data_IF_263031311897
#
_entry.id   IF_263031311897
#
_cell.length_a   1.000
_cell.length_b   1.000
_cell.length_c   1.000
_cell.angle_alpha   90.00
_cell.angle_beta   90.00
_cell.angle_gamma   90.00
#
_symmetry.space_group_name_H-M   'P 1'
#
loop_
_entity.id
_entity.type
_entity.pdbx_description
1 polymer ?
#
# COMPACT_ATOMS: atom_id res chain seq x y z
N UNK A 1 -51.13 1.16 23.61
CA UNK A 1 -49.50 0.09 23.09
C UNK A 1 -49.15 0.45 21.73
N UNK A 2 -49.33 0.74 20.80
CA UNK A 2 -48.75 1.48 19.54
C UNK A 2 -47.81 2.74 19.93
N UNK A 3 -47.92 3.84 21.00
CA UNK A 3 -47.01 4.73 20.84
C UNK A 3 -45.55 4.40 21.72
N UNK A 4 -45.49 3.81 22.39
CA UNK A 4 -44.19 3.16 23.02
C UNK A 4 -43.09 2.25 22.32
N UNK A 5 -43.74 1.71 21.28
CA UNK A 5 -43.14 0.66 20.07
C UNK A 5 -42.72 1.23 19.21
N UNK A 6 -42.99 2.87 18.48
CA UNK A 6 -42.03 3.62 17.57
C UNK A 6 -41.03 4.44 18.40
N UNK A 7 -41.29 5.14 19.84
CA UNK A 7 -40.22 5.22 20.52
C UNK A 7 -38.99 5.06 20.44
N UNK A 8 -39.44 3.32 20.63
CA UNK A 8 -37.93 2.68 20.65
C UNK A 8 -36.95 2.29 19.07
N UNK A 9 -37.76 2.22 17.76
CA UNK A 9 -37.21 2.10 16.95
C UNK A 9 -36.69 3.49 16.62
N UNK A 10 -37.15 4.80 17.06
CA UNK A 10 -36.29 6.21 16.40
C UNK A 10 -35.21 6.03 17.26
N UNK A 11 -35.16 5.31 18.60
CA UNK A 11 -33.80 5.63 19.53
C UNK A 11 -33.11 4.43 18.91
N UNK A 12 -33.18 3.22 18.61
CA UNK A 12 -32.20 2.26 17.75
C UNK A 12 -31.77 2.91 16.24
N UNK A 13 -32.42 3.89 15.92
CA UNK A 13 -32.29 4.34 14.07
C UNK A 13 -31.32 5.44 14.75
N UNK A 14 -31.28 6.33 15.60
CA UNK A 14 -30.62 7.42 15.92
C UNK A 14 -29.12 6.93 16.49
N UNK A 15 -29.29 5.84 17.40
CA UNK A 15 -28.02 5.05 18.08
C UNK A 15 -27.39 4.06 16.71
N UNK A 16 -27.83 3.51 15.65
CA UNK A 16 -27.25 3.15 14.69
C UNK A 16 -26.39 4.15 13.88
N UNK A 17 -27.35 5.49 13.27
CA UNK A 17 -27.05 6.26 12.73
C UNK A 17 -25.47 7.56 13.70
N UNK A 18 -25.81 7.25 14.90
CA UNK A 18 -24.61 7.87 15.80
C UNK A 18 -23.01 7.40 15.95
N UNK A 19 -23.66 5.96 15.69
CA UNK A 19 -22.39 4.99 16.21
C UNK A 19 -21.78 4.61 14.77
N UNK A 20 -21.76 5.12 13.74
CA UNK A 20 -21.31 4.92 12.60
C UNK A 20 -20.88 6.21 12.00
N UNK A 21 -21.21 7.51 12.87
CA UNK A 21 -20.82 8.81 12.67
C UNK A 21 -19.30 8.75 13.70
N UNK A 22 -19.50 7.94 14.79
CA UNK A 22 -18.56 7.86 15.91
C UNK A 22 -16.94 7.34 15.49
N UNK A 23 -17.60 6.25 14.44
CA UNK A 23 -16.22 5.36 13.97
C UNK A 23 -15.59 6.17 12.82
N UNK A 24 -16.35 6.97 12.26
CA UNK A 24 -15.03 7.55 11.37
C UNK A 24 -13.93 8.74 11.87
N UNK A 25 -14.08 8.34 13.29
CA UNK A 25 -12.87 9.14 13.98
C UNK A 25 -11.44 7.87 14.62
N UNK A 26 -11.89 6.85 14.49
CA UNK A 26 -10.55 5.91 14.18
C UNK A 26 -9.36 6.55 13.48
N UNK A 27 -8.25 6.80 13.55
CA UNK A 27 -7.28 6.91 13.27
C UNK A 27 -7.19 5.93 12.11
N UNK A 28 -7.37 5.89 10.91
CA UNK A 28 -6.79 5.20 9.95
C UNK A 28 -5.72 4.54 10.32
N UNK A 29 -5.61 3.32 11.39
CA UNK A 29 -4.40 3.20 11.61
C UNK A 29 -3.73 1.51 10.71
N UNK A 30 -3.20 2.37 10.10
CA UNK A 30 -2.68 1.45 9.11
C UNK A 30 -1.22 1.29 8.57
N UNK A 31 -0.40 1.61 9.74
CA UNK A 31 0.63 0.67 9.75
C UNK A 31 0.93 -0.02 10.31
N UNK A 32 0.02 -1.33 10.74
CA UNK A 32 0.15 -2.13 11.21
C UNK A 32 0.13 -3.42 9.73
N UNK A 33 0.91 -4.00 9.47
CA UNK A 33 1.73 -4.76 8.31
C UNK A 33 0.32 -6.01 9.01
N UNK A 34 0.09 -6.97 8.52
CA UNK A 34 -0.67 -8.21 8.36
C UNK A 34 -0.07 -9.18 8.67
N UNK A 35 -0.99 -10.25 8.78
CA UNK A 35 -0.22 -11.94 8.44
C UNK A 35 0.67 -12.44 7.64
N UNK A 36 1.36 -12.87 7.54
CA UNK A 36 2.10 -13.85 8.41
C UNK A 36 3.21 -12.86 9.50
N UNK A 37 3.17 -11.48 9.02
CA UNK A 37 4.47 -10.58 9.32
C UNK A 37 4.30 -10.10 10.58
N UNK A 38 3.38 -10.10 11.70
CA UNK A 38 2.34 -9.93 12.30
C UNK A 38 3.22 -10.63 13.59
N UNK A 39 3.00 -12.02 13.44
CA UNK A 39 3.85 -13.02 14.36
C UNK A 39 5.14 -13.73 13.80
N UNK A 40 5.28 -13.10 12.44
CA UNK A 40 6.99 -14.14 12.14
C UNK A 40 7.64 -12.86 12.00
N UNK A 41 8.55 -12.44 13.17
CA UNK A 41 9.72 -11.24 12.70
C UNK A 41 10.36 -11.58 11.40
N UNK A 42 10.95 -12.99 11.21
CA UNK A 42 11.87 -13.32 9.92
C UNK A 42 11.16 -12.80 9.00
N UNK A 43 9.74 -13.28 8.54
CA UNK A 43 9.60 -12.87 7.34
C UNK A 43 9.31 -11.26 7.07
N UNK A 44 8.55 -11.17 8.96
CA UNK A 44 8.81 -9.30 8.72
C UNK A 44 9.88 -8.60 8.00
N UNK A 45 10.90 -9.24 8.87
CA UNK A 45 12.50 -8.56 8.52
C UNK A 45 12.89 -8.41 7.26
N UNK A 46 12.39 -9.55 6.31
CA UNK A 46 12.75 -10.16 4.92
C UNK A 46 12.16 -9.22 3.97
N UNK A 47 11.12 -8.75 4.39
CA UNK A 47 9.98 -7.89 3.39
C UNK A 47 10.35 -6.45 4.17
N UNK A 48 10.74 -6.17 4.99
CA UNK A 48 11.36 -4.86 4.89
C UNK A 48 12.81 -4.66 4.55
N UNK A 49 13.92 -5.89 4.55
CA UNK A 49 14.82 -5.56 4.17
C UNK A 49 14.58 -4.91 2.41
N UNK A 50 13.92 -6.08 1.76
CA UNK A 50 13.71 -5.42 0.24
C UNK A 50 13.02 -4.30 0.39
N UNK A 51 11.92 -4.10 0.82
CA UNK A 51 11.41 -2.10 0.42
C UNK A 51 12.59 -1.50 0.90
N UNK A 52 13.66 -1.29 2.19
CA UNK A 52 14.83 -0.54 2.00
C UNK A 52 15.97 -0.94 0.85
N UNK A 53 16.26 -2.12 0.08
CA UNK A 53 16.84 -2.44 -0.78
C UNK A 53 16.38 -1.49 -1.79
N UNK A 54 15.12 -1.98 -2.11
CA UNK A 54 14.51 -0.93 -3.14
C UNK A 54 14.76 0.28 -3.30
N UNK A 55 14.14 1.23 -2.09
CA UNK A 55 13.93 2.52 -1.84
C UNK A 55 15.49 2.90 -1.96
N UNK A 56 16.03 2.16 -1.59
CA UNK A 56 18.09 2.92 -1.38
C UNK A 56 18.63 2.77 -2.53
N UNK A 57 18.28 2.06 -3.53
CA UNK A 57 19.00 1.47 -4.80
C UNK A 57 18.32 3.04 -5.86
N UNK A 58 16.79 3.11 -5.47
CA UNK A 58 16.12 4.18 -6.43
C UNK A 58 16.38 5.90 -5.89
N UNK A 59 16.56 5.87 -4.91
CA UNK A 59 17.44 7.41 -4.24
C UNK A 59 18.25 7.35 -4.35
N UNK A 60 18.96 6.52 -4.04
CA UNK A 60 20.95 6.86 -4.29
C UNK A 60 21.38 6.85 -5.65
N UNK A 61 20.44 6.78 -6.34
CA UNK A 61 21.17 6.26 -7.97
C UNK A 61 22.74 7.74 -8.32
N UNK A 62 23.37 7.00 -9.24
CA UNK A 62 24.55 7.94 -9.36
C UNK A 62 24.00 8.84 -10.30
N UNK A 63 24.21 10.24 -9.85
CA UNK A 63 23.38 11.38 -10.58
C UNK A 63 22.34 12.04 -9.98
N UNK A 64 21.38 11.20 -8.95
CA UNK A 64 20.39 11.54 -8.10
C UNK A 64 20.19 13.57 -7.83
N UNK A 65 20.00 14.23 -8.02
CA UNK A 65 20.80 15.26 -7.23
C UNK A 65 19.92 15.77 -6.36
N UNK A 66 20.65 15.03 -5.09
CA UNK A 66 20.11 16.19 -3.92
C UNK A 66 19.17 15.24 -2.49
N UNK A 67 19.11 14.04 -2.73
CA UNK A 67 18.17 13.88 -1.86
C UNK A 67 18.53 11.93 -1.22
N UNK A 68 19.77 11.94 -0.47
CA UNK A 68 19.75 10.65 0.22
C UNK A 68 19.32 10.16 1.16
N UNK A 69 17.92 10.71 1.00
CA UNK A 69 16.73 10.81 2.28
C UNK A 69 16.14 9.18 1.91
N UNK A 70 15.86 8.34 2.70
CA UNK A 70 14.93 7.22 2.91
C UNK A 70 13.32 7.36 3.51
N UNK A 71 12.77 6.54 3.53
CA UNK A 71 11.83 7.42 4.02
C UNK A 71 11.27 7.42 6.01
N UNK A 72 10.80 8.02 6.40
CA UNK A 72 10.81 8.70 7.51
C UNK A 72 10.25 7.41 8.44
N UNK A 73 9.19 6.44 8.09
CA UNK A 73 8.65 4.98 8.45
C UNK A 73 9.39 3.90 8.07
N UNK A 74 9.28 2.87 8.78
CA UNK A 74 9.61 1.59 8.75
C UNK A 74 8.67 0.77 7.78
N UNK A 75 8.73 0.48 6.80
CA UNK A 75 7.72 -0.81 5.70
C UNK A 75 7.16 -1.62 6.51
N UNK A 76 5.53 -0.84 6.10
CA UNK A 76 4.80 -1.88 6.75
C UNK A 76 3.92 -2.04 5.05
N UNK A 77 2.73 -3.53 5.08
CA UNK A 77 1.96 -3.90 4.57
C UNK A 77 0.87 -4.43 4.66
N UNK A 78 -0.21 -3.71 4.17
CA UNK A 78 -1.41 -4.17 5.05
C UNK A 78 -2.09 -5.43 3.79
N UNK A 79 -1.28 -5.77 2.68
CA UNK A 79 -1.68 -6.98 1.91
C UNK A 79 -2.07 -5.89 0.70
N UNK A 80 -3.70 -6.63 -0.07
CA UNK A 80 -4.14 -5.58 -1.13
C UNK A 80 -5.24 -4.95 -0.29
N UNK A 81 -4.92 -3.55 -0.06
CA UNK A 81 -5.89 -2.93 0.61
C UNK A 81 -6.94 -2.79 0.37
N UNK A 82 -8.27 -3.05 1.27
CA UNK A 82 -9.80 -3.17 0.86
C UNK A 82 -10.08 -3.93 -0.31
N UNK A 83 -9.37 -5.08 -0.63
CA UNK A 83 -9.65 -6.34 -1.31
C UNK A 83 -9.23 -7.46 -0.30
N UNK A 84 -9.55 -8.92 -0.90
CA UNK A 84 -9.50 -10.08 -0.30
C UNK A 84 -7.78 -10.78 -0.58
N UNK A 85 -7.08 -10.76 0.16
CA UNK A 85 -6.17 -11.28 0.27
C UNK A 85 -5.80 -12.82 0.02
N UNK A 86 -5.67 -13.06 -1.35
CA UNK A 86 -5.73 -14.25 -2.16
C UNK A 86 -4.72 -14.83 -2.54
N UNK A 87 -5.05 -15.15 -3.77
CA UNK A 87 -3.79 -15.92 -4.42
C UNK A 87 -2.51 -14.58 -5.07
N UNK A 88 -3.28 -13.48 -5.09
CA UNK A 88 -2.30 -11.82 -5.31
C UNK A 88 -1.72 -11.36 -4.60
N UNK A 89 -1.67 -11.97 -2.51
CA UNK A 89 -0.54 -11.39 -1.69
C UNK A 89 0.69 -10.53 -1.80
N UNK A 90 1.04 -11.34 -2.81
CA UNK A 90 2.85 -10.87 -3.16
C UNK A 90 2.31 -9.91 -4.54
N UNK A 91 2.01 -10.10 -5.19
CA UNK A 91 1.52 -9.19 -6.17
C UNK A 91 1.44 -7.45 -5.08
N UNK A 92 0.39 -7.26 -4.22
CA UNK A 92 0.48 -6.65 -3.48
C UNK A 92 1.67 -5.77 -2.37
N UNK A 93 2.46 -6.90 -1.83
CA UNK A 93 3.32 -6.46 -1.14
C UNK A 93 4.67 -5.77 -1.89
N UNK A 94 4.50 -6.58 -2.88
CA UNK A 94 5.67 -5.94 -4.10
C UNK A 94 4.81 -4.10 -4.45
N UNK A 95 4.07 -4.26 -5.07
CA UNK A 95 3.55 -3.13 -4.77
C UNK A 95 3.54 -1.77 -4.06
N UNK A 96 2.76 -2.35 -2.76
CA UNK A 96 3.25 -1.62 -1.58
C UNK A 96 5.01 -1.17 -1.22
N UNK A 97 5.63 -1.97 -1.52
CA UNK A 97 7.19 -1.58 -1.54
C UNK A 97 7.36 -0.28 -2.38
N UNK A 98 6.79 -0.48 -3.91
CA UNK A 98 7.12 1.25 -4.25
C UNK A 98 6.37 2.27 -4.13
N UNK A 99 4.77 1.69 -3.40
CA UNK A 99 4.19 2.77 -2.54
C UNK A 99 4.92 3.67 -1.58
N UNK A 100 5.21 2.60 -0.21
CA UNK A 100 6.08 3.51 0.27
C UNK A 100 7.39 3.85 0.39
N UNK A 101 7.67 3.73 -0.80
CA UNK A 101 9.63 4.57 -1.31
C UNK A 101 8.76 5.99 -1.91
N UNK A 102 7.78 5.46 -2.72
CA UNK A 102 6.99 7.05 -3.41
C UNK A 102 8.27 7.03 -4.39
N UNK A 103 7.99 8.17 -5.13
CA UNK A 103 8.75 8.59 -5.85
C UNK A 103 7.80 9.70 -7.57
N UNK A 104 8.27 9.54 -7.92
CA UNK A 104 7.29 10.01 -9.72
C UNK A 104 5.85 9.62 -10.00
N UNK A 105 5.41 10.39 -10.61
CA UNK A 105 3.98 10.33 -10.68
C UNK A 105 4.38 9.13 -12.20
N UNK A 106 4.98 9.12 -13.10
CA UNK A 106 5.73 8.11 -13.59
C UNK A 106 6.12 6.48 -13.16
N UNK A 107 6.42 6.90 -11.87
CA UNK A 107 7.01 5.44 -11.29
C UNK A 107 5.68 5.06 -10.48
N UNK A 108 4.82 6.48 -10.03
CA UNK A 108 3.33 5.60 -9.63
C UNK A 108 2.62 4.51 -10.76
N UNK A 109 2.09 5.15 -11.99
CA UNK A 109 1.83 4.52 -12.68
C UNK A 109 2.59 3.07 -13.63
N UNK A 110 4.25 2.85 -13.54
CA UNK A 110 4.74 1.72 -13.73
C UNK A 110 4.62 0.80 -12.52
N UNK A 111 4.22 1.19 -11.05
CA UNK A 111 4.20 0.14 -10.48
C UNK A 111 2.51 -0.30 -9.92
N UNK A 112 1.63 1.11 -10.68
CA UNK A 112 0.20 0.32 -10.75
C UNK A 112 -0.01 -1.00 -12.04
N UNK A 113 0.84 -0.74 -12.67
CA UNK A 113 0.67 -1.37 -14.17
C UNK A 113 1.64 -2.65 -13.88
N UNK A 114 2.56 -2.94 -13.21
CA UNK A 114 2.97 -4.26 -12.49
C UNK A 114 1.84 -5.14 -11.80
N UNK A 115 1.64 -4.14 -10.70
CA UNK A 115 0.57 -4.66 -9.74
C UNK A 115 0.00 -5.70 -11.38
N UNK A 116 -0.86 -4.50 -12.14
CA UNK A 116 -2.32 -5.14 -13.20
C UNK A 116 -1.56 -6.46 -13.67
N UNK A 117 0.05 -6.34 -14.06
CA UNK A 117 0.77 -7.64 -14.94
C UNK A 117 0.41 -8.72 -13.86
N UNK A 118 1.31 -8.85 -12.59
CA UNK A 118 1.09 -10.18 -11.56
C UNK A 118 -0.31 -10.32 -11.32
N UNK A 119 -1.37 -9.64 -11.05
CA UNK A 119 -2.50 -10.07 -10.95
C UNK A 119 -3.07 -10.70 -11.74
N UNK A 120 -3.06 -10.22 -13.67
CA UNK A 120 -3.57 -10.88 -14.44
C UNK A 120 -2.68 -12.63 -14.69
N UNK A 121 -1.75 -12.96 -13.99
CA UNK A 121 -1.65 -14.73 -14.20
C UNK A 121 -2.61 -15.03 -13.43
N UNK A 122 -3.23 -14.55 -12.43
CA UNK A 122 -4.60 -15.24 -11.63
C UNK A 122 -5.64 -14.77 -12.21
N UNK A 123 -5.83 -13.77 -12.47
CA UNK A 123 -7.20 -12.96 -12.70
C UNK A 123 -7.52 -11.59 -14.10
N UNK A 124 -7.69 -12.02 -15.30
CA UNK A 124 -7.73 -10.86 -15.82
C UNK A 124 -8.66 -9.50 -15.06
N UNK A 125 -9.97 -10.20 -14.73
CA UNK A 125 -10.77 -9.33 -14.43
C UNK A 125 -10.34 -8.95 -12.97
N UNK A 126 -9.74 -9.03 -12.08
CA UNK A 126 -9.23 -9.04 -10.85
C UNK A 126 -7.98 -7.94 -10.95
N UNK A 127 -7.21 -8.34 -12.10
CA UNK A 127 -6.09 -7.60 -12.40
C UNK A 127 -6.85 -5.88 -13.27
N UNK A 128 -7.74 -5.57 -13.74
CA UNK A 128 -8.60 -4.81 -14.46
C UNK A 128 -9.32 -3.77 -13.18
N UNK A 129 -9.65 -4.58 -11.90
CA UNK A 129 -10.24 -3.60 -10.42
C UNK A 129 -9.03 -3.07 -9.94
N UNK A 130 -8.18 -3.94 -9.83
CA UNK A 130 -7.30 -3.73 -8.74
C UNK A 130 -5.86 -2.25 -9.50
N UNK A 131 -6.00 -2.25 -10.92
CA UNK A 131 -5.72 -1.62 -11.73
C UNK A 131 -6.18 -0.29 -11.46
N UNK A 132 -7.63 -0.22 -11.84
CA UNK A 132 -8.75 1.19 -11.67
C UNK A 132 -8.68 1.43 -10.19
N UNK A 133 -8.61 0.85 -8.93
CA UNK A 133 -8.83 0.73 -7.17
C UNK A 133 -7.26 1.67 -7.32
N UNK A 134 -6.40 1.41 -7.39
CA UNK A 134 -5.26 1.66 -7.34
C UNK A 134 -4.91 3.34 -8.29
N UNK A 135 -5.11 2.91 -9.11
CA UNK A 135 -5.24 4.60 -10.30
C UNK A 135 -5.93 5.63 -9.36
N UNK A 136 -7.17 5.31 -8.85
CA UNK A 136 -7.88 6.47 -8.14
C UNK A 136 -8.07 6.16 -6.53
N UNK A 137 -7.52 5.57 -5.86
CA UNK A 137 -7.51 5.33 -4.58
C UNK A 137 -6.20 5.77 -3.65
N UNK A 138 -4.75 5.29 -4.80
CA UNK A 138 -3.56 5.72 -4.44
C UNK A 138 -2.56 6.94 -4.33
N UNK A 139 -3.43 7.55 -4.96
CA UNK A 139 -2.93 9.49 -4.78
C UNK A 139 -2.46 9.89 -3.96
N UNK A 140 -1.39 10.60 -3.89
CA UNK A 140 -0.90 10.96 -2.66
C UNK A 140 -1.30 12.04 -2.16
N UNK A 141 -2.33 12.91 -2.45
CA UNK A 141 -3.39 14.09 -1.69
C UNK A 141 -4.15 12.92 -0.68
N UNK A 142 -4.92 12.41 -0.91
CA UNK A 142 -5.76 11.44 0.17
C UNK A 142 -5.40 11.20 1.27
N UNK A 143 -6.23 11.09 2.00
CA UNK A 143 -5.67 10.86 3.66
C UNK A 143 -5.39 9.40 3.87
N UNK A 144 -5.59 8.54 2.46
CA UNK A 144 -5.58 7.20 2.86
C UNK A 144 -4.07 6.75 3.44
N UNK A 145 -3.64 5.90 4.09
CA UNK A 145 -2.39 5.18 4.37
C UNK A 145 -1.99 4.38 3.67
N UNK A 146 -2.72 3.94 2.79
CA UNK A 146 -1.93 3.03 1.49
C UNK A 146 -1.45 4.26 0.29
N UNK A 147 -1.02 5.25 0.80
CA UNK A 147 -1.54 6.65 -0.39
C UNK A 147 -0.07 6.16 -0.85
N UNK A 148 0.61 6.77 -2.53
CA UNK A 148 1.56 6.87 -2.86
C UNK A 148 2.82 7.78 -1.80
N UNK A 149 3.91 7.35 -1.38
CA UNK A 149 4.59 8.20 -0.36
C UNK A 149 4.57 7.99 0.96
N UNK A 150 3.39 6.64 1.34
CA UNK A 150 3.28 6.33 2.77
C UNK A 150 4.18 6.32 3.88
N UNK A 151 5.51 5.99 3.40
CA UNK A 151 6.57 5.75 4.16
C UNK A 151 7.05 7.11 4.58
N UNK A 152 6.68 8.22 4.10
CA UNK A 152 6.66 9.92 4.44
C UNK A 152 6.17 10.20 5.89
N UNK A 153 6.64 11.49 6.93
CA UNK A 153 5.89 12.05 7.31
C UNK A 153 5.26 13.19 7.01
N UNK A 154 5.68 14.15 6.02
CA UNK A 154 5.29 15.05 5.20
C UNK A 154 3.92 14.83 4.54
N UNK A 155 2.78 14.40 4.74
CA UNK A 155 1.91 14.49 3.95
C UNK A 155 0.95 15.78 3.63
N UNK A 156 0.42 16.05 2.86
CA UNK A 156 0.45 15.45 1.46
C UNK A 156 2.31 15.58 0.55
N UNK A 157 2.82 14.76 0.68
CA UNK A 157 4.70 14.60 0.03
C UNK A 157 4.27 14.87 -1.55
N UNK A 158 3.00 14.44 -2.64
CA UNK A 158 2.79 14.52 -3.77
C UNK A 158 3.36 13.70 -4.29
N UNK A 159 4.46 14.13 -5.85
CA UNK A 159 4.96 13.68 -6.26
C UNK A 159 6.76 13.94 -6.70
N UNK A 160 7.52 13.35 -6.89
CA UNK A 160 9.15 13.77 -6.61
C UNK A 160 9.32 13.85 -8.29
N UNK A 161 10.09 14.91 -8.25
CA UNK A 161 11.02 15.23 -9.38
C UNK A 161 12.54 14.22 -9.35
N UNK A 162 12.83 12.53 -9.72
CA UNK A 162 13.66 12.19 -9.56
C UNK A 162 14.24 11.75 -10.58
N UNK A 163 15.19 12.97 -10.93
CA UNK A 163 16.12 13.27 -12.08
C UNK A 163 17.07 11.71 -12.29
N UNK A 164 17.47 10.94 -13.04
CA UNK A 164 17.77 10.35 -13.45
C UNK A 164 17.91 8.76 -12.58
N UNK A 165 16.45 8.41 -11.71
CA UNK A 165 16.33 7.46 -11.05
C UNK A 165 15.58 6.14 -12.23
N UNK A 166 16.13 4.90 -11.41
CA UNK A 166 16.18 3.73 -12.19
C UNK A 166 14.54 3.48 -12.69
N UNK A 167 14.00 2.68 -13.33
CA UNK A 167 12.41 2.46 -13.35
C UNK A 167 12.16 1.57 -12.29
N UNK A 168 10.81 1.63 -11.99
CA UNK A 168 10.33 0.57 -11.66
C UNK A 168 10.29 -0.89 -11.72
N UNK A 169 10.28 -0.91 -13.15
CA UNK A 169 10.34 -2.33 -13.58
C UNK A 169 11.96 -2.91 -13.37
N UNK A 170 13.22 -2.01 -13.68
CA UNK A 170 14.13 -2.44 -13.53
C UNK A 170 14.44 -2.80 -12.09
N UNK A 171 14.24 -1.95 -11.56
CA UNK A 171 14.40 -2.49 -9.82
C UNK A 171 13.51 -3.51 -9.57
N UNK A 172 12.39 -4.00 -9.63
CA UNK A 172 11.85 -4.72 -9.40
C UNK A 172 12.35 -6.06 -9.66
N UNK A 173 13.03 -6.35 -11.21
CA UNK A 173 14.00 -7.08 -11.44
C UNK A 173 14.96 -7.35 -11.47
N UNK A 174 15.90 -6.29 -11.39
CA UNK A 174 17.03 -6.22 -10.38
C UNK A 174 17.06 -7.30 -9.07
N UNK A 175 15.89 -6.91 -8.09
CA UNK A 175 15.78 -7.21 -6.72
C UNK A 175 15.17 -8.79 -6.67
N UNK A 176 14.62 -9.25 -7.86
CA UNK A 176 14.11 -10.62 -8.19
C UNK A 176 12.88 -10.41 -6.86
N UNK A 177 12.01 -9.49 -6.74
CA UNK A 177 11.18 -8.85 -5.72
C UNK A 177 10.02 -10.05 -5.74
N UNK A 178 9.69 -10.47 -6.67
CA UNK A 178 8.05 -11.04 -6.36
C UNK A 178 8.79 -12.44 -5.93
N UNK A 179 9.76 -13.01 -6.77
CA UNK A 179 10.21 -14.41 -6.21
C UNK A 179 10.50 -14.46 -4.90
N UNK A 180 11.11 -13.79 -4.55
CA UNK A 180 11.55 -13.49 -2.75
C UNK A 180 10.39 -13.06 -2.35
N UNK A 181 9.34 -11.96 -2.31
CA UNK A 181 8.51 -12.26 -1.37
C UNK A 181 7.77 -13.79 -1.69
N UNK A 182 7.38 -13.86 -2.37
CA UNK A 182 6.71 -15.65 -2.76
C UNK A 182 6.98 -16.52 -2.16
N UNK A 183 8.87 -16.82 -2.15
CA UNK A 183 9.36 -17.63 -1.00
C UNK A 183 9.15 -17.29 0.55
N UNK A 184 9.13 -16.09 0.58
CA UNK A 184 8.65 -15.78 2.02
C UNK A 184 7.19 -16.09 2.65
N UNK A 185 6.49 -16.69 1.80
CA UNK A 185 4.97 -16.59 2.01
C UNK A 185 4.97 -17.78 2.01
N UNK A 186 5.68 -18.93 1.42
CA UNK A 186 5.62 -20.38 1.27
C UNK A 186 6.14 -20.85 2.44
N UNK A 187 7.33 -20.48 2.60
CA UNK A 187 8.20 -20.87 4.31
C UNK A 187 7.18 -20.96 5.25
#
# INVERSE_FOLDING_TARGET
MFRFYFRHIQRGLMVLIIGHLLNACTSMESRLSIEPYIKDKQKRNAVEWMAERYCRKKRNYPQSQGVNKQPDFIFTTDGCSRAPDVHWLACCIVHDISYWCGGSQTDRAAADYLLKQCVTHQSGVMASVFYSGVRMGGTPWLPTPWRWGYGWDDWPRGYELLEHSPTVFELMEELKANQVIEEQLQK
#
